data_IF_643718224461
#
_entry.id   IF_643718224461
#
_cell.length_a   1.000
_cell.length_b   1.000
_cell.length_c   1.000
_cell.angle_alpha   90.00
_cell.angle_beta   90.00
_cell.angle_gamma   90.00
#
_symmetry.space_group_name_H-M   'P 1'
#
loop_
_entity.id
_entity.type
_entity.pdbx_description
1 polymer ?
#
# COMPACT_ATOMS: atom_id res chain seq x y z
N UNK A 1 -16.77 7.14 -24.96
CA UNK A 1 -16.00 6.07 -23.92
C UNK A 1 -15.81 6.46 -22.43
N UNK A 2 -16.73 6.50 -21.72
CA UNK A 2 -16.82 7.25 -20.23
C UNK A 2 -15.98 6.31 -19.17
N UNK A 3 -14.91 6.66 -19.32
CA UNK A 3 -13.95 6.08 -18.47
C UNK A 3 -14.67 6.19 -16.86
N UNK A 4 -14.87 5.07 -16.56
CA UNK A 4 -15.86 4.36 -15.33
C UNK A 4 -14.58 4.60 -14.01
N UNK A 5 -14.61 5.99 -13.35
CA UNK A 5 -13.84 6.23 -12.46
C UNK A 5 -14.55 5.46 -11.34
N UNK A 6 -13.88 4.37 -10.61
CA UNK A 6 -14.42 3.76 -9.62
C UNK A 6 -14.56 4.16 -8.60
N UNK A 7 -15.39 4.89 -7.66
CA UNK A 7 -15.31 5.58 -6.70
C UNK A 7 -15.63 4.71 -5.64
N UNK A 8 -14.25 4.99 -4.72
CA UNK A 8 -13.70 4.44 -3.63
C UNK A 8 -14.09 4.86 -2.35
N UNK A 9 -14.97 6.35 -2.38
CA UNK A 9 -15.28 7.29 -1.24
C UNK A 9 -16.22 7.00 -0.51
N UNK A 10 -17.00 5.79 -0.95
CA UNK A 10 -18.13 5.33 -0.02
C UNK A 10 -17.39 3.97 0.74
N UNK A 11 -16.46 3.54 0.92
CA UNK A 11 -16.20 2.15 1.35
C UNK A 11 -15.05 1.89 2.72
N UNK A 12 -14.90 3.08 2.63
CA UNK A 12 -14.43 3.31 4.24
C UNK A 12 -15.24 3.66 5.52
N UNK A 13 -15.35 2.51 6.27
CA UNK A 13 -16.16 3.55 7.50
C UNK A 13 -14.98 4.22 8.42
N UNK A 14 -16.12 5.66 8.84
CA UNK A 14 -15.63 6.51 9.39
C UNK A 14 -14.50 6.06 10.97
N UNK A 15 -13.50 5.90 10.68
CA UNK A 15 -12.95 5.75 12.10
C UNK A 15 -13.11 6.91 12.68
N UNK A 16 -14.07 6.51 13.93
CA UNK A 16 -14.32 7.22 15.27
C UNK A 16 -12.85 8.44 15.10
N UNK A 17 -13.22 9.67 15.23
CA UNK A 17 -12.02 10.48 16.07
C UNK A 17 -12.15 10.11 17.92
N UNK A 18 -11.45 9.30 17.85
CA UNK A 18 -10.80 9.22 19.42
C UNK A 18 -10.06 9.99 19.72
N UNK A 19 -10.34 11.23 20.11
CA UNK A 19 -9.40 12.19 20.65
C UNK A 19 -8.43 12.16 21.66
N UNK A 20 -7.61 11.53 21.55
CA UNK A 20 -6.10 11.37 23.05
C UNK A 20 -5.40 12.52 22.44
N UNK A 21 -5.57 13.47 23.77
CA UNK A 21 -4.91 14.67 23.65
C UNK A 21 -3.09 14.35 23.89
N UNK A 22 -3.06 15.37 22.64
CA UNK A 22 -1.11 15.45 22.35
C UNK A 22 -0.46 16.00 23.37
N UNK A 23 0.15 14.75 23.71
CA UNK A 23 1.66 15.30 24.12
C UNK A 23 2.61 15.09 23.42
N UNK A 24 2.74 16.81 23.11
CA UNK A 24 4.22 16.96 22.28
C UNK A 24 5.40 15.83 22.97
N UNK A 25 5.94 14.98 22.23
CA UNK A 25 7.40 14.29 23.13
C UNK A 25 8.44 14.46 21.68
N UNK A 26 9.54 15.02 22.44
CA UNK A 26 10.73 15.59 21.55
C UNK A 26 11.01 14.36 20.69
N UNK A 27 11.19 14.90 19.23
CA UNK A 27 12.24 14.07 17.78
C UNK A 27 13.37 13.85 18.28
N UNK A 28 13.59 13.22 19.45
CA UNK A 28 15.29 12.38 19.83
C UNK A 28 15.03 10.48 19.67
N UNK A 29 14.57 10.25 18.44
CA UNK A 29 13.78 8.64 18.28
C UNK A 29 15.12 8.18 17.79
N UNK A 30 15.70 6.90 18.80
CA UNK A 30 16.88 5.96 17.84
C UNK A 30 16.76 5.97 16.67
N UNK A 31 17.70 6.01 15.52
CA UNK A 31 17.84 5.36 14.04
C UNK A 31 17.43 3.66 14.38
N UNK A 32 15.39 3.70 14.25
CA UNK A 32 15.55 2.59 13.99
C UNK A 32 15.95 1.76 12.95
N UNK A 33 16.81 0.67 12.91
CA UNK A 33 17.05 -0.05 11.79
C UNK A 33 15.79 -0.44 10.69
N UNK A 34 15.78 -0.41 9.61
CA UNK A 34 14.80 -0.67 8.94
C UNK A 34 14.08 -1.72 8.71
N UNK A 35 13.26 -2.32 8.76
CA UNK A 35 12.35 -3.19 9.30
C UNK A 35 13.20 -4.38 8.63
N UNK A 36 13.66 -5.44 8.67
CA UNK A 36 14.01 -6.49 7.92
C UNK A 36 12.94 -6.76 7.35
N UNK A 37 13.09 -7.21 5.89
CA UNK A 37 11.84 -7.87 4.90
C UNK A 37 12.29 -9.52 5.71
N UNK A 38 11.21 -9.99 5.76
CA UNK A 38 11.40 -11.56 5.90
C UNK A 38 11.51 -12.25 5.26
N UNK A 39 12.96 -12.74 4.53
CA UNK A 39 12.45 -13.49 3.20
C UNK A 39 11.24 -14.47 2.83
N UNK A 40 10.54 -13.99 2.40
CA UNK A 40 8.95 -14.60 1.91
C UNK A 40 9.36 -15.96 1.37
N UNK A 41 8.37 -16.67 1.02
CA UNK A 41 8.33 -18.09 0.62
C UNK A 41 8.32 -17.98 -0.91
N UNK A 42 9.33 -18.43 -1.40
CA UNK A 42 10.39 -18.06 -2.78
C UNK A 42 9.06 -17.96 -4.20
N UNK A 43 8.07 -19.05 -3.56
CA UNK A 43 6.69 -19.21 -4.58
C UNK A 43 5.82 -17.87 -4.27
N UNK A 44 5.69 -16.84 -2.76
CA UNK A 44 5.09 -16.01 -3.08
C UNK A 44 5.58 -14.84 -3.49
N UNK A 45 6.84 -14.68 -3.37
CA UNK A 45 7.85 -13.65 -4.12
C UNK A 45 7.75 -13.69 -5.66
N UNK A 46 7.82 -14.47 -6.33
CA UNK A 46 7.82 -15.05 -7.50
C UNK A 46 6.43 -14.29 -8.12
N UNK A 47 5.48 -15.16 -7.72
CA UNK A 47 3.79 -14.52 -7.63
C UNK A 47 3.71 -13.42 -7.89
N UNK A 48 4.42 -12.58 -6.47
CA UNK A 48 4.20 -11.03 -6.64
C UNK A 48 4.53 -10.22 -7.73
N UNK A 49 5.90 -10.75 -8.12
CA UNK A 49 6.77 -10.27 -9.22
C UNK A 49 6.17 -10.89 -10.51
N UNK A 50 5.32 -11.69 -10.57
CA UNK A 50 4.73 -12.47 -11.66
C UNK A 50 3.67 -11.10 -12.13
N UNK A 51 2.60 -10.80 -11.07
CA UNK A 51 1.37 -9.89 -10.89
C UNK A 51 1.89 -8.65 -11.15
N UNK A 52 2.88 -8.31 -10.55
CA UNK A 52 3.03 -6.59 -10.49
C UNK A 52 3.67 -6.57 -11.69
N UNK A 53 4.21 -7.69 -12.51
CA UNK A 53 4.52 -7.49 -14.41
C UNK A 53 3.60 -7.18 -15.06
N UNK A 54 2.08 -7.38 -14.95
CA UNK A 54 1.13 -7.03 -15.77
C UNK A 54 0.95 -5.28 -15.71
N UNK A 55 1.11 -4.78 -14.48
CA UNK A 55 1.07 -3.52 -14.54
C UNK A 55 1.95 -2.56 -14.76
N UNK A 56 3.28 -3.21 -15.42
CA UNK A 56 4.74 -1.89 -15.83
C UNK A 56 4.39 -1.40 -16.65
N UNK A 57 3.16 -1.38 -17.29
CA UNK A 57 2.98 -0.35 -18.47
C UNK A 57 1.63 0.77 -18.06
N UNK A 58 1.06 0.53 -16.51
CA UNK A 58 0.40 1.54 -16.38
C UNK A 58 0.30 3.02 -16.30
N UNK A 59 -0.16 3.83 -16.76
CA UNK A 59 -0.03 5.18 -17.45
C UNK A 59 0.15 5.98 -16.12
N UNK A 60 -0.23 5.76 -14.54
CA UNK A 60 -0.26 6.16 -13.43
C UNK A 60 1.55 6.20 -13.07
N UNK A 61 2.53 5.32 -13.77
CA UNK A 61 3.91 5.14 -13.28
C UNK A 61 4.79 6.15 -14.02
N UNK A 62 4.24 6.35 -15.31
CA UNK A 62 4.73 7.68 -16.15
C UNK A 62 4.47 8.69 -16.25
N UNK A 63 3.49 8.92 -15.35
CA UNK A 63 2.87 10.27 -14.38
C UNK A 63 3.76 10.54 -13.32
N UNK A 64 3.95 9.38 -13.00
CA UNK A 64 4.91 9.41 -11.33
C UNK A 64 6.35 9.49 -11.58
N UNK A 65 6.50 9.17 -12.86
CA UNK A 65 7.93 9.07 -13.16
C UNK A 65 9.12 8.17 -12.40
N UNK A 66 8.23 6.63 -12.37
CA UNK A 66 8.27 5.67 -11.98
C UNK A 66 8.65 4.27 -13.08
N UNK A 67 10.00 3.96 -13.18
CA UNK A 67 10.24 2.98 -13.85
C UNK A 67 9.47 1.73 -13.38
N UNK A 68 9.26 0.19 -14.38
CA UNK A 68 8.94 -0.63 -14.05
C UNK A 68 9.84 -1.59 -13.19
N UNK A 69 10.89 -1.07 -13.06
CA UNK A 69 11.91 -1.88 -12.27
C UNK A 69 11.24 -1.39 -10.73
N UNK A 70 11.13 0.17 -10.40
CA UNK A 70 10.56 1.02 -9.39
C UNK A 70 9.88 0.48 -8.69
N UNK A 71 8.36 0.53 -10.04
CA UNK A 71 7.33 -0.30 -9.52
C UNK A 71 7.34 -1.70 -8.93
N UNK A 72 8.13 -2.69 -9.77
CA UNK A 72 8.24 -3.90 -9.10
C UNK A 72 8.50 -3.69 -7.48
N UNK A 73 9.63 -2.77 -7.12
CA UNK A 73 10.11 -2.63 -5.86
C UNK A 73 9.70 -2.36 -4.93
N UNK A 74 8.68 -1.27 -5.26
CA UNK A 74 7.47 -0.65 -4.83
C UNK A 74 6.08 -1.45 -4.44
N UNK A 75 5.69 -2.28 -4.96
CA UNK A 75 4.86 -3.17 -5.11
C UNK A 75 5.20 -3.98 -4.01
N UNK A 76 6.41 -4.45 -4.50
CA UNK A 76 6.81 -5.92 -3.17
C UNK A 76 6.82 -5.09 -1.61
N UNK A 77 7.76 -4.30 -1.50
CA UNK A 77 7.85 -3.75 -0.53
C UNK A 77 6.41 -3.44 0.25
N UNK A 78 5.05 -3.18 -0.26
CA UNK A 78 4.52 -2.52 -0.14
C UNK A 78 3.65 -3.94 0.66
N UNK A 79 3.59 -4.98 -0.46
CA UNK A 79 3.17 -6.87 0.33
C UNK A 79 3.93 -7.16 1.20
N UNK A 80 5.30 -6.65 1.40
CA UNK A 80 6.03 -7.24 2.44
C UNK A 80 5.90 -6.84 3.92
N UNK A 81 4.75 -5.44 3.71
CA UNK A 81 5.19 -4.45 4.91
C UNK A 81 3.34 -5.40 5.43
N UNK A 82 2.32 -5.12 4.56
CA UNK A 82 0.97 -5.87 4.56
C UNK A 82 1.20 -6.73 5.55
N UNK A 83 1.78 -7.87 5.14
CA UNK A 83 1.60 -9.47 5.54
C UNK A 83 2.74 -10.11 5.66
N UNK A 84 4.15 -8.89 5.72
CA UNK A 84 5.41 -10.32 5.75
C UNK A 84 5.30 -11.50 4.49
N UNK A 85 4.06 -10.89 3.10
CA UNK A 85 4.34 -12.18 2.79
C UNK A 85 3.33 -13.54 3.18
N UNK A 86 2.34 -13.58 4.47
CA UNK A 86 1.74 -14.22 4.44
C UNK A 86 0.45 -14.31 3.77
N UNK A 87 -0.43 -15.18 2.85
CA UNK A 87 -1.36 -15.20 2.23
C UNK A 87 -2.47 -15.25 3.26
N UNK A 88 -2.24 -16.06 4.33
CA UNK A 88 -3.29 -15.85 5.68
C UNK A 88 -3.84 -15.04 6.43
N UNK A 89 -3.07 -13.92 6.42
CA UNK A 89 -2.87 -12.55 7.03
C UNK A 89 -4.18 -12.45 7.26
N UNK A 90 -4.47 -11.87 8.71
CA UNK A 90 -5.98 -11.16 8.59
C UNK A 90 -5.60 -9.94 10.23
N UNK A 91 -5.70 -9.04 9.78
CA UNK A 91 -5.87 -7.72 10.64
C UNK A 91 -7.16 -7.78 11.77
N UNK A 92 -7.47 -6.92 12.85
CA UNK A 92 -8.09 -7.31 13.98
C UNK A 92 -9.10 -6.45 12.90
N UNK A 93 -9.10 -5.30 12.52
CA UNK A 93 -10.34 -4.69 11.68
C UNK A 93 -10.82 -5.23 10.24
N UNK A 94 -9.96 -6.45 10.06
CA UNK A 94 -10.92 -7.25 8.77
C UNK A 94 -10.28 -7.26 7.42
N UNK A 95 -9.09 -6.49 7.40
CA UNK A 95 -8.25 -6.86 6.29
C UNK A 95 -7.56 -8.07 5.70
N UNK A 96 -7.56 -8.18 4.81
CA UNK A 96 -7.26 -9.84 4.21
C UNK A 96 -5.97 -10.16 3.28
N UNK A 97 -5.13 -11.27 3.31
CA UNK A 97 -4.79 -11.61 2.35
C UNK A 97 -3.09 -10.90 2.11
N UNK A 98 -2.27 -11.45 1.21
CA UNK A 98 -0.99 -10.37 0.87
C UNK A 98 -1.31 -9.09 0.88
N UNK A 99 -2.03 -7.98 0.47
CA UNK A 99 -2.49 -7.14 0.23
C UNK A 99 -2.94 -6.30 1.44
N UNK A 100 -3.46 -7.63 2.11
CA UNK A 100 -4.55 -6.72 3.54
C UNK A 100 -5.76 -5.84 2.96
N UNK A 101 -6.28 -6.38 2.10
CA UNK A 101 -7.93 -5.78 1.33
C UNK A 101 -8.87 -6.14 2.22
N UNK A 102 -9.37 -4.47 2.37
CA UNK A 102 -10.69 -4.73 3.08
C UNK A 102 -11.93 -5.48 2.07
N UNK A 103 -12.62 -6.33 2.64
CA UNK A 103 -13.61 -6.96 1.75
C UNK A 103 -14.15 -5.86 1.06
N UNK A 104 -14.49 -4.79 1.64
CA UNK A 104 -15.44 -3.61 0.48
C UNK A 104 -14.83 -3.28 -0.44
N UNK A 105 -13.36 -3.29 -0.25
CA UNK A 105 -12.47 -3.04 -1.10
C UNK A 105 -12.30 -3.99 -2.46
N UNK A 106 -11.98 -5.12 -1.59
CA UNK A 106 -11.96 -6.72 -2.67
C UNK A 106 -13.08 -6.54 -3.25
N UNK A 107 -13.95 -6.75 -3.01
CA UNK A 107 -15.66 -6.39 -3.83
C UNK A 107 -15.82 -5.44 -4.73
N UNK A 108 -15.43 -4.36 -4.89
CA UNK A 108 -15.18 -3.20 -5.59
C UNK A 108 -14.46 -3.51 -6.66
N UNK A 109 -13.60 -4.01 -6.48
CA UNK A 109 -12.46 -4.75 -7.19
C UNK A 109 -12.52 -5.78 -7.65
N UNK A 110 -13.83 -6.19 -7.50
CA UNK A 110 -14.36 -7.68 -7.96
C UNK A 110 -13.15 -8.60 -7.98
N UNK A 111 -12.68 -9.55 -6.67
CA UNK A 111 -11.58 -9.92 -6.31
C UNK A 111 -12.07 -10.79 -5.37
N UNK A 112 -11.59 -12.08 -5.22
CA UNK A 112 -11.90 -12.73 -3.67
C UNK A 112 -10.16 -12.63 -2.83
N UNK A 113 -10.41 -12.09 -1.47
CA UNK A 113 -9.57 -11.26 -1.06
C UNK A 113 -8.72 -12.82 -0.50
N UNK A 114 -9.03 -13.63 -0.52
CA UNK A 114 -8.84 -15.48 -0.07
C UNK A 114 -7.83 -15.73 -1.08
N UNK A 115 -7.58 -15.48 -2.08
CA UNK A 115 -7.15 -16.23 -3.36
C UNK A 115 -6.21 -15.29 -3.40
N UNK A 116 -4.62 -15.60 -3.05
CA UNK A 116 -3.38 -15.22 -3.23
C UNK A 116 -3.28 -14.18 -4.44
N UNK A 117 -3.63 -14.72 -5.88
CA UNK A 117 -2.99 -14.26 -7.09
C UNK A 117 -4.18 -13.07 -7.10
N UNK A 118 -5.41 -13.23 -6.72
CA UNK A 118 -6.62 -12.50 -7.08
C UNK A 118 -6.60 -11.27 -6.02
N UNK A 119 -5.69 -11.33 -4.46
CA UNK A 119 -5.52 -10.52 -3.64
C UNK A 119 -4.41 -9.33 -4.22
N UNK A 120 -3.23 -10.10 -4.99
CA UNK A 120 -2.12 -9.61 -5.64
C UNK A 120 -2.47 -8.45 -6.72
N UNK A 121 -3.74 -8.71 -7.52
CA UNK A 121 -3.79 -8.38 -8.43
C UNK A 121 -5.08 -7.19 -8.07
N UNK A 122 -5.97 -6.88 -7.07
CA UNK A 122 -6.86 -6.66 -6.39
C UNK A 122 -5.92 -5.30 -6.12
N UNK A 123 -4.99 -5.51 -5.10
CA UNK A 123 -3.77 -5.06 -4.56
C UNK A 123 -2.90 -4.36 -5.79
N UNK A 124 -2.46 -4.71 -6.54
CA UNK A 124 -2.15 -3.70 -7.49
C UNK A 124 -2.47 -2.61 -8.11
N UNK A 125 -3.91 -2.94 -8.80
CA UNK A 125 -4.85 -1.96 -8.96
C UNK A 125 -5.73 -0.77 -8.28
N UNK A 126 -5.44 -1.39 -6.69
CA UNK A 126 -6.01 -0.66 -5.59
C UNK A 126 -4.55 0.54 -5.54
N UNK A 127 -3.53 0.25 -5.15
CA UNK A 127 -2.38 0.96 -5.03
C UNK A 127 -1.80 1.65 -6.15
N UNK A 128 -2.28 1.33 -7.58
CA UNK A 128 -1.87 1.84 -8.87
C UNK A 128 -3.37 3.33 -9.08
N UNK A 129 -4.12 2.74 -8.52
CA UNK A 129 -5.59 3.90 -8.22
C UNK A 129 -5.27 5.13 -7.70
N UNK A 130 -4.11 5.07 -6.51
CA UNK A 130 -3.98 5.79 -5.44
C UNK A 130 -3.09 6.57 -5.87
N UNK A 131 -1.87 5.71 -6.87
CA UNK A 131 -0.30 6.53 -7.09
C UNK A 131 -1.33 7.53 -8.52
N UNK A 132 -2.13 7.19 -9.44
CA UNK A 132 -2.74 8.23 -10.25
C UNK A 132 -3.55 9.08 -9.58
N UNK A 133 -4.50 9.10 -8.15
CA UNK A 133 -4.99 10.02 -7.68
C UNK A 133 -3.99 10.93 -7.33
N UNK A 134 -2.81 10.63 -6.52
CA UNK A 134 -2.29 12.08 -5.68
C UNK A 134 -1.01 11.62 -6.10
N UNK A 135 -0.13 11.55 -7.30
CA UNK A 135 0.73 11.34 -7.73
C UNK A 135 2.42 11.19 -7.04
N UNK A 136 2.15 10.89 -6.25
CA UNK A 136 3.49 10.71 -5.38
C UNK A 136 3.32 9.14 -4.70
N UNK A 137 4.50 8.60 -4.46
CA UNK A 137 4.47 6.98 -4.27
C UNK A 137 3.74 7.24 -2.59
N UNK A 138 4.43 8.18 -1.56
CA UNK A 138 4.05 8.33 -0.70
C UNK A 138 2.54 8.94 0.05
N UNK A 139 1.87 9.13 -1.46
CA UNK A 139 0.58 9.86 -0.99
C UNK A 139 -0.29 8.74 -1.17
N UNK A 140 0.37 7.98 -2.02
CA UNK A 140 -0.52 6.69 -2.36
C UNK A 140 -0.52 5.76 -2.01
N UNK A 141 0.76 5.27 -0.73
CA UNK A 141 0.44 4.09 0.47
C UNK A 141 -0.28 4.61 1.10
N UNK A 142 -0.18 6.58 1.59
CA UNK A 142 -0.94 7.15 2.61
C UNK A 142 -2.29 6.81 2.13
N UNK A 143 -2.70 6.68 1.68
CA UNK A 143 -4.47 6.34 0.81
C UNK A 143 -4.60 5.30 0.59
N UNK A 144 -3.37 4.23 0.46
CA UNK A 144 -4.03 2.29 0.49
C UNK A 144 -4.09 2.64 1.84
N UNK A 145 -3.62 3.11 3.10
CA UNK A 145 -3.36 2.39 4.52
C UNK A 145 -4.95 3.24 5.19
N UNK A 146 -4.98 4.37 5.06
CA UNK A 146 -5.89 5.56 5.90
C UNK A 146 -7.13 5.46 4.57
N UNK A 147 -7.19 5.32 3.39
CA UNK A 147 -8.60 6.02 2.83
C UNK A 147 -7.66 7.17 1.83
N UNK A 148 -8.51 7.04 0.69
CA UNK A 148 -8.18 8.49 -0.29
C UNK A 148 -8.79 9.21 0.35
N UNK A 149 -9.64 9.45 0.94
CA UNK A 149 -10.81 10.47 1.79
C UNK A 149 -10.07 11.16 2.79
N UNK A 150 -9.22 10.14 3.49
CA UNK A 150 -8.31 10.85 4.18
C UNK A 150 -7.07 11.76 4.03
N UNK A 151 -6.43 11.16 2.79
CA UNK A 151 -5.71 11.95 2.24
C UNK A 151 -5.83 13.61 1.87
N UNK A 152 -7.29 13.53 0.66
CA UNK A 152 -7.59 14.62 0.41
C UNK A 152 -8.22 15.35 1.28
N UNK A 153 -8.81 15.27 2.10
CA UNK A 153 -8.97 15.70 3.47
C UNK A 153 -7.73 16.73 4.21
N UNK A 154 -7.36 15.95 4.15
CA UNK A 154 -5.61 16.42 5.08
C UNK A 154 -4.67 17.28 4.09
N UNK A 155 -4.90 17.30 2.65
CA UNK A 155 -4.22 17.60 1.96
C UNK A 155 -2.96 16.86 1.98
N UNK A 156 -2.67 15.84 2.21
CA UNK A 156 -1.30 15.12 2.57
C UNK A 156 -1.65 13.85 3.09
N UNK A 157 -0.22 13.43 3.61
CA UNK A 157 -0.14 12.42 4.17
C UNK A 157 -1.09 12.55 5.80
N UNK A 158 -2.09 11.89 6.11
CA UNK A 158 -2.96 12.21 7.47
C UNK A 158 -2.23 11.86 9.02
N UNK A 159 -2.19 12.73 9.56
CA UNK A 159 -1.84 12.74 11.50
C UNK A 159 -1.74 11.35 12.60
N UNK A 160 -2.25 10.48 11.34
CA UNK A 160 -2.59 8.98 11.80
C UNK A 160 -1.23 8.71 12.11
N UNK A 161 -0.29 7.96 13.23
CA UNK A 161 0.53 7.38 13.71
C UNK A 161 0.54 6.12 13.02
N UNK A 162 -0.14 5.27 12.89
CA UNK A 162 -0.32 4.09 11.64
C UNK A 162 0.24 4.32 10.34
N UNK A 163 -0.62 5.15 9.49
CA UNK A 163 -0.53 5.56 8.32
C UNK A 163 1.01 5.93 7.94
N UNK A 164 1.48 6.91 8.45
CA UNK A 164 2.86 7.67 9.06
C UNK A 164 3.92 6.29 9.18
N UNK A 165 3.87 5.49 10.10
CA UNK A 165 4.68 4.32 10.30
C UNK A 165 3.95 3.35 8.73
N UNK A 166 3.25 3.47 8.41
CA UNK A 166 3.26 2.50 7.48
C UNK A 166 4.04 2.78 5.86
N UNK A 167 3.55 4.38 5.79
CA UNK A 167 4.67 5.04 4.84
C UNK A 167 5.59 5.02 4.82
N UNK A 168 6.52 4.85 5.89
CA UNK A 168 7.97 5.16 6.91
C UNK A 168 8.49 3.85 6.19
N UNK A 169 7.81 3.21 6.39
CA UNK A 169 8.24 1.25 6.67
C UNK A 169 8.87 0.93 4.91
N UNK A 170 7.00 1.32 4.31
CA UNK A 170 7.23 0.64 3.01
C UNK A 170 8.62 1.77 2.19
N UNK A 171 8.62 2.65 2.38
CA UNK A 171 9.39 3.33 1.18
C UNK A 171 10.79 3.12 1.44
N UNK A 172 10.82 2.84 3.41
CA UNK A 172 12.25 2.48 3.58
C UNK A 172 12.74 1.23 2.98
N UNK A 173 11.91 -0.33 3.12
CA UNK A 173 12.24 -1.44 2.04
C UNK A 173 12.45 -1.18 0.69
N UNK A 174 11.19 -0.49 -0.04
CA UNK A 174 11.36 0.09 -1.24
C UNK A 174 13.00 1.03 -1.83
N UNK A 175 13.75 1.74 -0.68
CA UNK A 175 14.79 2.60 -1.05
C UNK A 175 16.05 1.52 -1.14
N UNK A 176 15.75 0.38 -0.06
CA UNK A 176 16.80 -0.96 0.31
C UNK A 176 17.15 -1.27 -1.33
N UNK A 177 15.60 -2.09 -1.68
CA UNK A 177 15.59 -2.65 -2.78
C UNK A 177 15.77 -2.09 -4.23
N UNK A 178 15.96 -1.05 -4.43
CA UNK A 178 16.64 -0.26 -5.13
C UNK A 178 18.16 0.23 -5.18
N UNK A 179 18.28 0.47 -4.35
CA UNK A 179 20.11 0.62 -3.60
C UNK A 179 20.98 -0.44 -3.84
N UNK A 180 20.29 -1.80 -2.97
CA UNK A 180 21.05 -2.68 -3.32
C UNK A 180 21.89 -3.31 -4.35
N UNK A 181 21.84 -2.58 -5.75
CA UNK A 181 21.71 -3.25 -6.88
C UNK A 181 22.95 -2.07 -8.12
N UNK A 182 23.35 -0.89 -7.33
CA UNK A 182 24.21 -0.57 -7.54
C UNK A 182 25.65 -0.68 -7.30
#
# INVERSE_FOLDING_TARGET
>A
MTSSVLDFARLQPEQSDVVARSEVVPLDSPRLSPPRVPSGRPAIETMILDVGSVYVDHPALRRAGMSSRDWLAFFRANIAIESAFDPSARSHVGAIGLGQLMPDTARVLGVDPHDPEQNLHGSARYLLTQLDRFGTPQLALAAYNAGPEAVARHGGIPPYRETQGHVRKVMAVYAQSIGDQI
#
